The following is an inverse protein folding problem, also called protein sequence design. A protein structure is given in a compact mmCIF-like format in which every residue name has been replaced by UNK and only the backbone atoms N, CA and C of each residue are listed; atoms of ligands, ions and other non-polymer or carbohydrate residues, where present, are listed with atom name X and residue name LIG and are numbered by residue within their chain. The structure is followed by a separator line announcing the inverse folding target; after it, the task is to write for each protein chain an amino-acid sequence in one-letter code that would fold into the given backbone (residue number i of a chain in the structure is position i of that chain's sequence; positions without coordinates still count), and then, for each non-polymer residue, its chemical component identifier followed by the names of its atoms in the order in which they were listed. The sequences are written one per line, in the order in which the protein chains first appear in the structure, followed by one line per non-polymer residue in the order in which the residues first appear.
data_IF_833533533000
#
_entry.id   IF_833533533000
#
_cell.length_a   1.000
_cell.length_b   1.000
_cell.length_c   1.000
_cell.angle_alpha   90.00
_cell.angle_beta   90.00
_cell.angle_gamma   90.00
#
_symmetry.space_group_name_H-M   'P 1'
#
loop_
_entity.id
_entity.type
_entity.pdbx_description
1 polymer ?
#
# COMPACT_ATOMS: atom_id res chain seq x y z
N UNK A 1 -30.99 -3.63 -1.34
CA UNK A 1 -29.69 -3.82 -0.75
C UNK A 1 -28.83 -3.18 -0.76
N UNK A 2 -27.96 -3.12 0.75
CA UNK A 2 -26.68 -2.48 0.10
C UNK A 2 -25.60 -3.35 0.01
N UNK A 3 -25.02 -3.07 -1.47
CA UNK A 3 -24.08 -3.76 -1.86
C UNK A 3 -22.92 -3.94 -1.17
N UNK A 4 -22.57 -5.60 -0.62
CA UNK A 4 -21.71 -6.14 0.22
C UNK A 4 -20.43 -5.62 -0.28
N UNK A 5 -19.25 -5.10 0.42
CA UNK A 5 -18.03 -4.33 -0.58
C UNK A 5 -17.43 -5.36 -0.59
N UNK A 6 -16.44 -5.81 -1.87
CA UNK A 6 -15.33 -6.75 -2.28
C UNK A 6 -14.48 -6.80 -0.56
N UNK A 7 -14.27 -5.93 0.26
CA UNK A 7 -13.46 -5.97 1.61
C UNK A 7 -14.59 -7.10 2.31
N UNK A 8 -15.29 -7.38 2.76
CA UNK A 8 -16.08 -7.44 3.63
C UNK A 8 -15.53 -9.08 3.93
N UNK A 9 -15.12 -9.23 5.19
CA UNK A 9 -14.55 -10.40 5.60
C UNK A 9 -13.30 -10.92 5.53
N UNK A 10 -12.61 -9.65 4.76
CA UNK A 10 -11.21 -9.88 4.42
C UNK A 10 -10.38 -9.35 5.85
N UNK A 11 -9.06 -10.92 5.78
CA UNK A 11 -8.24 -10.87 6.92
C UNK A 11 -6.92 -9.38 6.64
N UNK A 12 -6.94 -8.57 7.11
CA UNK A 12 -5.85 -7.84 7.04
C UNK A 12 -4.36 -7.45 8.13
N UNK A 13 -3.27 -7.23 7.88
CA UNK A 13 -2.31 -6.77 9.04
C UNK A 13 -1.72 -5.58 8.27
N UNK A 14 -2.30 -5.01 9.67
CA UNK A 14 -1.57 -3.70 9.77
C UNK A 14 -0.79 -3.12 10.88
N UNK A 15 0.30 -2.18 10.38
CA UNK A 15 1.55 -2.49 11.15
C UNK A 15 2.14 -0.84 10.71
N UNK A 16 2.35 -0.25 12.11
CA UNK A 16 2.37 1.32 12.45
C UNK A 16 2.82 1.24 13.87
N UNK A 17 4.09 2.33 14.09
CA UNK A 17 4.67 2.05 15.40
C UNK A 17 3.54 3.60 15.86
N UNK A 18 2.20 4.37 15.49
CA UNK A 18 1.36 5.06 15.94
C UNK A 18 0.21 4.09 16.05
N UNK A 19 -0.42 3.88 17.87
CA UNK A 19 -1.80 3.32 17.55
C UNK A 19 -2.87 3.82 17.20
N UNK A 20 -2.91 5.12 17.26
CA UNK A 20 -3.67 6.07 16.54
C UNK A 20 -4.55 5.82 15.35
N UNK A 21 -2.72 5.48 14.11
CA UNK A 21 -3.44 5.14 13.45
C UNK A 21 -3.84 3.73 12.93
N UNK A 22 -3.09 2.93 13.63
CA UNK A 22 -3.63 1.55 13.80
C UNK A 22 -5.28 1.38 14.06
N UNK A 23 -5.82 2.47 15.06
CA UNK A 23 -7.01 2.69 15.46
C UNK A 23 -7.60 3.07 14.20
N UNK A 24 -7.76 4.15 13.28
CA UNK A 24 -8.67 4.68 12.46
C UNK A 24 -8.43 3.94 11.18
N UNK A 25 -7.08 3.25 11.46
CA UNK A 25 -7.68 2.46 9.96
C UNK A 25 -8.61 1.20 10.20
N UNK A 26 -8.56 0.50 11.60
CA UNK A 26 -9.56 -0.20 11.84
C UNK A 26 -11.17 0.48 11.64
N UNK A 27 -11.07 1.44 11.87
CA UNK A 27 -12.43 2.29 11.77
C UNK A 27 -12.50 2.89 10.24
N UNK A 28 -11.86 2.58 9.59
CA UNK A 28 -12.16 2.62 8.20
C UNK A 28 -12.56 1.77 7.64
N UNK A 29 -12.22 0.30 7.77
CA UNK A 29 -12.11 -0.97 7.63
C UNK A 29 -12.66 -1.97 8.52
N UNK A 30 -13.80 -1.33 9.08
CA UNK A 30 -15.11 -1.83 10.16
C UNK A 30 -15.76 -3.41 9.68
N UNK A 31 -15.27 -3.49 8.06
CA UNK A 31 -16.21 -4.69 7.86
C UNK A 31 -15.21 -5.62 7.57
N UNK A 32 -13.65 -5.31 7.58
CA UNK A 32 -12.74 -6.51 7.52
C UNK A 32 -12.16 -6.99 8.83
N UNK A 33 -11.60 -8.59 9.01
CA UNK A 33 -11.06 -8.96 10.27
C UNK A 33 -9.21 -8.07 10.16
N UNK A 34 -9.10 -6.75 11.23
CA UNK A 34 -8.29 -6.33 11.13
C UNK A 34 -7.03 -7.31 12.92
N UNK A 35 -5.91 -7.62 12.03
CA UNK A 35 -4.85 -8.10 13.01
C UNK A 35 -4.10 -6.63 13.29
N UNK A 36 -3.61 -6.10 13.85
CA UNK A 36 -2.89 -4.89 14.28
C UNK A 36 -1.31 -5.53 14.97
N UNK A 37 -0.21 -4.55 14.66
CA UNK A 37 0.92 -4.61 15.10
C UNK A 37 2.05 -3.30 15.02
N UNK A 38 2.32 -2.96 16.02
CA UNK A 38 3.04 -1.57 16.85
C UNK A 38 4.59 -1.60 16.31
N UNK A 39 4.95 -2.63 16.06
CA UNK A 39 6.37 -3.01 16.14
C UNK A 39 6.61 -4.10 15.05
N UNK A 40 8.31 -4.52 14.65
CA UNK A 40 8.88 -5.44 13.59
C UNK A 40 8.50 -6.70 13.75
N UNK A 41 8.90 -6.96 15.21
CA UNK A 41 9.31 -8.06 15.45
C UNK A 41 7.42 -9.00 15.53
N UNK A 42 6.89 -8.25 15.93
CA UNK A 42 5.26 -8.69 16.28
C UNK A 42 4.75 -8.99 14.82
N UNK A 43 4.79 -7.69 13.61
CA UNK A 43 4.53 -7.89 12.82
C UNK A 43 5.20 -8.96 11.96
N UNK A 44 6.64 -9.07 11.91
CA UNK A 44 7.35 -10.51 11.45
C UNK A 44 7.04 -11.66 12.06
N UNK A 45 6.21 -12.36 13.48
CA UNK A 45 6.06 -13.19 13.85
C UNK A 45 4.23 -13.54 13.55
N UNK A 46 3.88 -12.44 13.09
CA UNK A 46 2.03 -12.46 12.28
C UNK A 46 2.69 -12.82 11.03
N UNK A 47 3.62 -12.06 9.73
CA UNK A 47 3.78 -12.54 8.94
C UNK A 47 4.24 -13.77 8.66
N UNK A 48 4.33 -14.70 9.57
CA UNK A 48 4.55 -16.20 9.62
C UNK A 48 4.03 -16.78 10.43
N UNK A 49 3.20 -16.54 10.76
CA UNK A 49 2.02 -17.31 11.43
C UNK A 49 0.83 -17.52 10.91
N UNK A 50 0.43 -16.51 9.88
CA UNK A 50 -0.86 -16.25 9.72
C UNK A 50 -0.47 -16.32 8.11
N UNK A 51 -2.10 -16.18 7.34
CA UNK A 51 -2.35 -15.70 6.07
C UNK A 51 -2.78 -14.56 5.87
N UNK A 52 -2.77 -13.60 4.95
CA UNK A 52 -3.47 -12.31 5.18
C UNK A 52 -3.86 -12.25 3.62
N UNK A 53 -4.97 -11.81 3.75
CA UNK A 53 -5.64 -11.23 1.93
C UNK A 53 -4.93 -9.82 1.57
N UNK A 54 -4.49 -8.61 2.40
CA UNK A 54 -3.47 -7.35 2.35
C UNK A 54 -2.95 -7.30 3.27
N UNK A 55 -1.80 -6.66 3.25
CA UNK A 55 -0.62 -6.36 4.25
C UNK A 55 -0.92 -4.44 3.94
N UNK A 56 -0.46 -3.83 5.00
CA UNK A 56 -0.43 -2.73 5.42
C UNK A 56 0.86 -2.09 5.96
N UNK A 57 1.98 -1.62 5.93
CA UNK A 57 2.93 -0.82 6.01
C UNK A 57 2.99 0.32 6.12
N UNK A 58 3.47 0.59 7.58
CA UNK A 58 4.35 1.70 7.58
C UNK A 58 5.79 1.64 6.98
N UNK A 59 6.70 2.46 6.76
CA UNK A 59 8.07 2.45 6.51
C UNK A 59 8.75 2.99 7.53
N UNK A 60 8.80 3.81 7.95
CA UNK A 60 9.61 4.07 9.48
C UNK A 60 8.57 3.39 10.68
N UNK A 61 9.52 3.52 11.75
CA UNK A 61 9.17 3.05 13.36
C UNK A 61 9.03 1.66 13.34
N UNK A 62 8.78 1.08 12.01
CA UNK A 62 8.84 -0.60 12.24
C UNK A 62 9.54 -1.29 11.21
N UNK A 63 10.60 -0.96 10.89
CA UNK A 63 11.52 -1.07 9.43
C UNK A 63 10.61 -1.78 8.66
N UNK A 64 9.77 -1.01 7.54
CA UNK A 64 8.45 -1.40 6.59
C UNK A 64 9.39 -2.45 5.44
N UNK A 65 10.51 -1.61 5.08
CA UNK A 65 10.72 -2.19 4.02
C UNK A 65 11.55 -3.52 4.09
N UNK A 66 12.08 -4.14 5.18
CA UNK A 66 12.13 -5.59 5.17
C UNK A 66 11.32 -6.71 5.87
N UNK A 67 10.05 -5.96 6.20
CA UNK A 67 8.40 -6.34 6.75
C UNK A 67 7.93 -6.95 5.02
N UNK A 68 7.80 -5.53 4.03
CA UNK A 68 7.72 -5.59 2.65
C UNK A 68 7.83 -6.83 2.21
N UNK A 69 9.71 -6.97 2.04
CA UNK A 69 10.42 -8.16 1.49
C UNK A 69 9.94 -9.35 1.93
N UNK A 70 9.71 -9.40 2.97
CA UNK A 70 8.77 -10.66 3.92
C UNK A 70 7.61 -11.07 3.54
N UNK A 71 6.69 -10.07 3.57
CA UNK A 71 5.10 -10.08 2.54
C UNK A 71 5.19 -10.58 1.58
N UNK A 72 6.20 -9.89 0.66
CA UNK A 72 5.97 -10.17 -0.61
C UNK A 72 6.25 -11.57 -0.93
N UNK A 73 7.73 -11.63 -0.59
CA UNK A 73 8.27 -13.40 -0.41
C UNK A 73 6.98 -14.42 0.12
N UNK A 74 6.29 -14.45 0.91
CA UNK A 74 4.80 -14.66 0.84
C UNK A 74 3.15 -14.60 -0.06
N UNK A 75 3.90 -13.38 -0.77
CA UNK A 75 3.00 -13.59 -2.03
C UNK A 75 1.63 -12.59 -1.65
N UNK A 76 1.96 -12.12 -0.15
CA UNK A 76 0.82 -11.37 0.33
C UNK A 76 0.90 -9.83 -0.42
N UNK A 77 -0.43 -9.47 -1.35
CA UNK A 77 -0.88 -8.12 -1.78
C UNK A 77 -0.25 -6.95 -0.67
N UNK A 78 0.70 -6.28 -0.60
CA UNK A 78 1.34 -5.22 0.32
C UNK A 78 1.29 -4.03 -0.27
N UNK A 79 0.62 -2.87 0.70
CA UNK A 79 0.00 -1.67 0.52
C UNK A 79 1.15 -1.07 1.51
N UNK A 80 2.38 0.35 0.99
CA UNK A 80 2.69 0.91 1.67
C UNK A 80 2.07 2.20 2.62
N UNK A 81 1.86 2.29 3.81
CA UNK A 81 1.09 3.74 3.93
C UNK A 81 1.99 4.26 4.96
N UNK A 82 2.42 5.63 4.73
CA UNK A 82 3.65 6.33 5.11
C UNK A 82 3.04 7.96 5.34
N UNK A 83 3.36 8.62 6.16
CA UNK A 83 3.17 9.50 6.31
C UNK A 83 4.96 10.63 6.27
N UNK A 84 5.73 9.88 6.76
CA UNK A 84 6.84 10.62 6.89
C UNK A 84 8.23 10.07 5.89
N UNK A 85 8.16 8.46 5.49
CA UNK A 85 8.77 8.34 4.44
C UNK A 85 8.32 8.73 2.69
N UNK A 86 7.42 10.13 2.81
CA UNK A 86 6.82 10.24 1.58
C UNK A 86 7.75 10.80 0.65
N UNK A 87 8.61 10.08 -0.13
CA UNK A 87 9.44 10.99 -1.34
C UNK A 87 9.08 10.00 -2.38
N UNK A 88 9.88 10.30 -3.85
CA UNK A 88 9.81 9.44 -5.16
C UNK A 88 10.90 8.75 -4.86
N UNK A 89 12.18 8.11 -3.78
CA UNK A 89 13.00 7.34 -3.70
C UNK A 89 12.26 6.08 -2.70
N UNK A 90 11.32 6.49 -1.63
CA UNK A 90 10.35 5.70 -0.87
C UNK A 90 9.72 5.37 -1.77
N UNK A 91 8.53 5.39 -2.56
CA UNK A 91 7.97 5.05 -3.81
C UNK A 91 8.79 4.58 -4.92
N UNK A 92 9.61 4.50 -4.86
CA UNK A 92 10.42 3.53 -5.97
C UNK A 92 10.91 2.07 -5.55
N UNK A 93 11.42 2.39 -4.47
CA UNK A 93 11.71 1.43 -3.54
C UNK A 93 10.62 0.23 -3.24
N UNK A 94 9.67 0.80 -2.92
CA UNK A 94 8.29 0.52 -2.64
C UNK A 94 7.97 -0.82 -4.10
N UNK A 95 7.97 0.04 -5.25
CA UNK A 95 7.30 -0.40 -6.39
C UNK A 95 8.91 -1.49 -6.72
N UNK A 96 9.87 -1.55 -6.42
CA UNK A 96 10.60 -2.41 -6.83
C UNK A 96 10.90 -3.59 -5.71
N UNK A 97 10.77 -3.49 -4.34
CA UNK A 97 10.47 -4.50 -3.70
C UNK A 97 9.16 -5.16 -3.59
N UNK A 98 8.13 -4.89 -4.62
CA UNK A 98 7.05 -5.51 -4.94
C UNK A 98 5.77 -5.46 -4.20
N UNK A 99 5.57 -4.13 -3.66
CA UNK A 99 4.80 -3.49 -3.28
C UNK A 99 3.31 -3.31 -4.19
N UNK A 100 2.11 -3.86 -4.03
CA UNK A 100 1.38 -3.18 -5.05
C UNK A 100 0.70 -1.65 -5.41
N UNK A 101 0.80 -1.15 -3.71
CA UNK A 101 0.41 0.37 -3.80
C UNK A 101 1.23 0.95 -2.71
N UNK A 102 0.80 2.30 -2.57
CA UNK A 102 2.08 3.56 -1.74
C UNK A 102 1.29 4.54 -1.63
N UNK A 103 0.67 4.45 -0.38
CA UNK A 103 -0.33 5.49 -0.28
C UNK A 103 0.39 6.79 1.24
N UNK A 104 -0.02 7.83 1.31
CA UNK A 104 0.37 8.57 2.20
C UNK A 104 -0.77 8.39 3.40
N UNK A 105 -0.57 8.51 4.79
CA UNK A 105 -1.10 8.24 6.04
C UNK A 105 -2.73 9.31 6.20
N UNK A 106 -2.31 10.52 4.88
CA UNK A 106 -3.16 11.40 4.68
C UNK A 106 -4.56 10.79 3.60
N UNK A 107 -4.69 9.93 2.88
CA UNK A 107 -5.50 9.09 2.18
C UNK A 107 -6.21 8.10 3.25
N UNK A 108 -6.02 7.78 3.91
CA UNK A 108 -6.75 6.62 5.09
C UNK A 108 -8.11 6.55 5.25
N UNK A 109 -8.98 7.85 4.99
CA UNK A 109 -10.88 7.81 4.92
C UNK A 109 -10.79 7.74 3.51
N UNK A 110 -9.86 6.97 2.44
CA UNK A 110 -9.96 6.56 1.51
C UNK A 110 -9.85 5.11 1.07
N UNK A 111 -9.08 4.83 2.41
CA UNK A 111 -8.19 3.10 2.45
C UNK A 111 -9.37 2.34 1.68
N UNK A 112 -10.55 2.46 2.11
CA UNK A 112 -11.72 1.28 1.68
C UNK A 112 -11.61 1.10 0.37
N UNK A 113 -11.81 2.34 -0.50
CA UNK A 113 -11.91 2.68 -2.24
C UNK A 113 -10.58 2.01 -2.52
N UNK A 114 -9.06 2.44 -2.00
CA UNK A 114 -7.82 1.86 -2.59
C UNK A 114 -7.77 0.32 -2.28
N UNK A 115 -8.20 0.06 -1.46
CA UNK A 115 -7.82 -1.79 -0.96
C UNK A 115 -9.12 -2.92 -1.52
N UNK A 116 -10.35 -2.51 -1.91
CA UNK A 116 -11.40 -2.62 -3.28
C UNK A 116 -10.71 -2.34 -4.22
N UNK A 117 -9.94 -1.83 -5.00
CA UNK A 117 -9.24 -1.67 -6.73
C UNK A 117 -8.28 -2.81 -6.32
N UNK A 118 -7.68 -3.03 -4.65
CA UNK A 118 -6.32 -4.07 -5.19
C UNK A 118 -6.99 -5.72 -4.92
N UNK A 119 -8.21 -5.92 -4.23
CA UNK A 119 -9.19 -6.86 -4.14
C UNK A 119 -9.20 -7.44 -5.86
N UNK A 120 -10.01 -6.50 -6.10
CA UNK A 120 -11.00 -6.64 -7.62
C UNK A 120 -9.50 -6.95 -8.67
N UNK A 121 -8.20 -6.35 -8.25
CA UNK A 121 -7.05 -6.77 -9.14
C UNK A 121 -6.75 -8.11 -9.00
N UNK A 122 -7.04 -8.71 -7.89
CA UNK A 122 -7.09 -10.19 -7.51
C UNK A 122 -5.19 -9.97 -6.73
N UNK A 123 -5.07 -9.18 -6.60
CA UNK A 123 -3.57 -8.84 -5.83
C UNK A 123 -2.32 -8.20 -7.07
N UNK A 124 -2.72 -7.81 -8.29
CA UNK A 124 -2.17 -7.45 -8.97
C UNK A 124 -1.73 -5.66 -8.46
N UNK A 125 -0.52 -5.68 -8.98
CA UNK A 125 -0.03 -4.08 -8.32
C UNK A 125 -1.22 -2.88 -9.54
N UNK A 126 -1.32 -2.00 -8.59
CA UNK A 126 -2.40 -0.92 -8.61
C UNK A 126 -2.05 0.65 -9.38
N UNK A 127 -1.06 0.62 -9.74
CA UNK A 127 -0.24 1.41 -9.77
C UNK A 127 -0.83 2.31 -10.79
N UNK A 128 -1.32 1.94 -11.65
CA UNK A 128 -1.95 2.76 -12.73
C UNK A 128 -3.06 4.10 -12.42
N UNK A 129 -3.93 2.99 -11.78
CA UNK A 129 -5.50 4.13 -10.40
C UNK A 129 -4.43 4.63 -9.43
N UNK A 130 -3.72 4.36 -8.94
CA UNK A 130 -2.73 5.11 -7.69
C UNK A 130 -2.38 6.39 -8.28
N UNK A 131 -1.51 6.25 -9.62
CA UNK A 131 -0.70 7.51 -10.33
C UNK A 131 -1.90 8.29 -10.91
N UNK A 132 -2.98 7.94 -11.27
CA UNK A 132 -4.64 8.39 -11.63
C UNK A 132 -5.22 9.36 -10.53
N UNK A 133 -5.37 8.48 -9.09
CA UNK A 133 -6.01 9.00 -8.19
C UNK A 133 -5.12 10.05 -7.30
N UNK A 134 -3.78 9.77 -7.29
CA UNK A 134 -2.84 10.82 -6.77
C UNK A 134 -1.97 11.45 -7.61
N UNK A 135 -1.97 11.53 -8.44
CA UNK A 135 -1.21 12.03 -9.75
C UNK A 135 -0.83 13.55 -9.32
N UNK A 136 -1.39 14.32 -8.86
CA UNK A 136 -1.67 16.08 -8.40
C UNK A 136 -0.87 15.85 -7.46
N UNK A 137 -1.37 15.37 -5.65
CA UNK A 137 -0.65 15.20 -5.01
C UNK A 137 0.78 14.58 -5.21
N UNK A 138 0.86 13.73 -5.38
CA UNK A 138 2.31 13.49 -5.41
C UNK A 138 3.32 14.48 -6.26
N UNK A 139 2.73 15.33 -7.31
CA UNK A 139 3.19 16.72 -8.06
C UNK A 139 3.16 17.62 -6.92
N UNK A 140 2.21 17.97 -6.40
CA UNK A 140 2.20 19.03 -5.47
C UNK A 140 4.01 18.47 -4.20
N UNK A 141 3.75 17.30 -3.72
CA UNK A 141 4.56 16.95 -2.86
C UNK A 141 6.41 16.59 -3.44
N UNK A 142 6.38 16.15 -4.73
CA UNK A 142 7.62 16.16 -5.11
C UNK A 142 7.89 17.36 -6.08
N UNK A 143 7.12 17.84 -6.20
CA UNK A 143 7.72 19.15 -7.35
C UNK A 143 7.10 18.47 -8.89
N UNK A 144 6.85 19.28 -10.00
CA UNK A 144 6.44 19.01 -11.36
C UNK A 144 7.20 18.27 -11.99
N UNK A 145 6.89 17.35 -12.83
CA UNK A 145 7.63 16.28 -13.73
C UNK A 145 8.51 15.73 -12.96
N UNK A 146 8.01 15.19 -11.60
CA UNK A 146 9.22 13.89 -10.68
C UNK A 146 8.96 12.78 -11.34
N UNK A 147 8.24 12.69 -11.87
CA UNK A 147 8.66 11.27 -12.75
C UNK A 147 9.47 11.22 -13.86
N UNK A 148 9.03 12.30 -14.61
CA UNK A 148 10.53 12.52 -16.46
C UNK A 148 11.70 12.51 -15.63
N UNK A 149 11.68 13.31 -14.60
CA UNK A 149 13.16 13.41 -13.74
C UNK A 149 14.29 12.18 -13.28
N UNK A 150 13.30 11.12 -13.04
CA UNK A 150 14.00 10.06 -12.48
C UNK A 150 13.54 8.94 -13.87
N UNK A 151 14.58 8.45 -14.58
CA UNK A 151 14.42 7.49 -15.85
C UNK A 151 13.95 6.10 -15.19
N UNK A 152 13.55 5.83 -13.93
CA UNK A 152 12.94 4.22 -13.69
C UNK A 152 11.55 5.28 -13.81
N UNK A 153 10.80 6.24 -13.08
CA UNK A 153 9.66 6.18 -13.53
C UNK A 153 9.07 6.43 -14.73
N UNK A 154 9.79 7.27 -15.75
CA UNK A 154 9.66 7.08 -17.19
C UNK A 154 8.97 5.92 -17.53
N UNK A 155 10.21 4.82 -17.66
CA UNK A 155 10.11 3.52 -18.01
C UNK A 155 9.09 2.71 -17.44
N UNK A 156 8.67 2.91 -16.15
CA UNK A 156 7.83 2.88 -15.83
C UNK A 156 6.79 2.82 -16.15
N UNK A 157 6.03 4.19 -16.24
CA UNK A 157 5.15 5.00 -16.76
C UNK A 157 4.68 4.46 -17.81
N UNK A 158 5.83 4.13 -18.88
CA UNK A 158 5.79 3.73 -20.42
C UNK A 158 5.42 1.88 -20.59
N UNK A 159 5.91 0.96 -19.38
CA UNK A 159 5.54 0.10 -19.12
C UNK A 159 4.41 -0.52 -18.84
N UNK A 160 3.82 0.85 -17.99
CA UNK A 160 2.22 0.30 -17.70
C UNK A 160 1.24 0.51 -18.56
N UNK A 161 1.52 1.67 -19.69
CA UNK A 161 1.03 2.00 -20.99
C UNK A 161 0.65 0.81 -21.60
N UNK A 162 2.00 0.29 -22.11
CA UNK A 162 1.74 -1.06 -22.93
C UNK A 162 0.77 -2.11 -22.69
N UNK A 163 1.21 -2.44 -21.18
CA UNK A 163 -0.01 -3.48 -20.75
C UNK A 163 -1.06 -3.11 -20.32
N UNK A 164 -1.74 -2.39 -21.27
CA UNK A 164 -2.97 -2.22 -20.91
C UNK A 164 -3.55 -1.92 -23.00
N UNK A 165 -2.50 -2.14 -23.81
CA UNK A 165 -3.16 -1.87 -25.19
C UNK A 165 -3.42 -2.67 -25.67
N UNK A 166 -3.21 -4.27 -25.07
CA UNK A 166 -3.52 -5.19 -25.31
C UNK A 166 -4.89 -5.55 -25.27
#
# INVERSE_FOLDING_TARGET
MAQKSALTDKVILVVDDEPDVLDTVEEELDMCLIHKATDYDTALQYLLSYTYDIVILDIMGVNGFELLKTAVSREFPTVMLTAHALSPESLKKSIKLGAVSFLPKEKIVELSTFLEDVVLGEGKPVWEKLFSKLGNYFSKRFGPNWKEKDRFFKEFEENLKEDMGD
#
